data_IF_613387525123
#
_entry.id   IF_613387525123
#
_cell.length_a   1.000
_cell.length_b   1.000
_cell.length_c   1.000
_cell.angle_alpha   90.00
_cell.angle_beta   90.00
_cell.angle_gamma   90.00
#
_symmetry.space_group_name_H-M   'P 1'
#
loop_
_entity.id
_entity.type
_entity.pdbx_description
1 polymer ?
#
# COMPACT_ATOMS: atom_id res chain seq x y z
N UNK A 1 15.37 -35.22 -10.58
CA UNK A 1 13.91 -34.13 -9.89
C UNK A 1 13.97 -32.99 -9.67
N UNK A 2 13.71 -31.98 -10.70
CA UNK A 2 14.35 -30.61 -10.89
C UNK A 2 13.12 -30.15 -10.68
N UNK A 3 11.85 -30.47 -10.74
CA UNK A 3 10.26 -29.83 -11.18
C UNK A 3 9.89 -29.73 -9.95
N UNK A 4 9.82 -29.72 -8.83
CA UNK A 4 9.83 -29.29 -7.33
C UNK A 4 10.20 -28.13 -6.72
N UNK A 5 11.42 -27.99 -7.25
CA UNK A 5 11.80 -26.80 -6.81
C UNK A 5 10.81 -25.23 -7.46
N UNK A 6 11.07 -25.45 -8.98
CA UNK A 6 10.35 -24.57 -9.95
C UNK A 6 9.00 -24.50 -9.38
N UNK A 7 8.16 -25.23 -8.65
CA UNK A 7 6.24 -25.01 -8.24
C UNK A 7 6.59 -24.26 -7.28
N UNK A 8 7.75 -24.20 -6.27
CA UNK A 8 8.01 -23.56 -4.41
C UNK A 8 8.40 -22.17 -5.26
N UNK A 9 9.20 -21.72 -6.38
CA UNK A 9 9.94 -20.59 -6.37
C UNK A 9 8.84 -19.69 -7.06
N UNK A 10 7.45 -20.55 -7.72
CA UNK A 10 6.80 -19.82 -8.89
C UNK A 10 5.84 -19.17 -7.39
N UNK A 11 5.35 -20.20 -6.82
CA UNK A 11 4.82 -19.86 -5.34
C UNK A 11 5.10 -18.43 -4.48
N UNK A 12 6.24 -18.19 -4.04
CA UNK A 12 6.98 -17.25 -3.85
C UNK A 12 7.12 -16.23 -4.42
N UNK A 13 7.64 -16.34 -5.31
CA UNK A 13 6.91 -14.71 -6.52
C UNK A 13 5.59 -14.62 -6.44
N UNK A 14 4.51 -15.49 -7.28
CA UNK A 14 3.38 -15.02 -6.93
C UNK A 14 2.91 -14.24 -5.79
N UNK A 15 3.10 -14.81 -4.54
CA UNK A 15 2.82 -14.31 -3.29
C UNK A 15 3.84 -12.55 -3.13
N UNK A 16 4.74 -12.72 -3.65
CA UNK A 16 5.71 -11.49 -3.54
C UNK A 16 5.16 -10.53 -4.16
N UNK A 17 4.81 -10.80 -5.51
CA UNK A 17 4.09 -9.90 -6.53
C UNK A 17 2.87 -9.54 -6.32
N UNK A 18 2.14 -10.25 -5.69
CA UNK A 18 0.78 -10.26 -5.44
C UNK A 18 0.73 -9.01 -3.79
N UNK A 19 1.68 -9.29 -3.45
CA UNK A 19 1.99 -8.28 -1.89
C UNK A 19 2.20 -7.01 -2.51
N UNK A 20 3.48 -6.99 -3.58
CA UNK A 20 4.10 -5.94 -3.73
C UNK A 20 2.91 -5.13 -5.21
N UNK A 21 2.24 -5.66 -5.85
CA UNK A 21 0.92 -5.00 -6.42
C UNK A 21 -0.01 -4.41 -5.30
N UNK A 22 -0.35 -5.39 -4.33
CA UNK A 22 -1.15 -4.62 -3.07
C UNK A 22 -0.72 -2.80 -2.70
N UNK A 23 0.31 -3.46 -2.78
CA UNK A 23 1.76 -2.35 -2.04
C UNK A 23 1.12 -0.46 -2.95
N UNK A 24 1.82 -1.37 -3.76
CA UNK A 24 1.91 -0.25 -5.41
C UNK A 24 0.53 0.22 -5.25
N UNK A 25 -0.79 -0.08 -5.52
CA UNK A 25 -1.84 -0.46 -5.83
C UNK A 25 -2.51 0.95 -4.82
N UNK A 26 -2.12 0.51 -3.50
CA UNK A 26 -2.63 1.50 -2.30
C UNK A 26 -1.40 3.09 -2.39
N UNK A 27 -0.53 2.75 -2.60
CA UNK A 27 0.29 3.74 -2.65
C UNK A 27 -0.26 4.81 -3.83
N UNK A 28 -0.15 4.43 -5.10
CA UNK A 28 -1.11 5.21 -5.86
C UNK A 28 -2.74 5.54 -5.86
N UNK A 29 -3.21 4.90 -5.07
CA UNK A 29 -4.53 5.76 -4.65
C UNK A 29 -4.86 6.71 -3.72
N UNK A 30 -3.75 6.41 -2.89
CA UNK A 30 -3.51 7.25 -2.09
C UNK A 30 -3.21 8.87 -2.17
N UNK A 31 -2.01 8.35 -3.09
CA UNK A 31 -1.19 9.72 -3.79
C UNK A 31 -2.23 10.31 -4.36
N UNK A 32 -3.45 9.97 -5.57
CA UNK A 32 -4.05 10.51 -6.42
C UNK A 32 -5.47 11.18 -4.97
N UNK A 33 -5.67 10.30 -4.22
CA UNK A 33 -6.86 10.72 -3.32
C UNK A 33 -5.79 12.07 -3.05
N UNK A 34 -4.75 11.72 -2.32
CA UNK A 34 -3.88 13.64 -1.48
C UNK A 34 -4.26 14.49 -2.98
N UNK A 35 -3.85 14.24 -3.87
CA UNK A 35 -3.61 15.37 -4.83
C UNK A 35 -5.33 15.67 -5.31
N UNK A 36 -6.18 14.88 -5.88
CA UNK A 36 -7.50 15.40 -6.02
C UNK A 36 -8.17 15.78 -4.79
N UNK A 37 -7.55 15.67 -3.54
CA UNK A 37 -8.35 16.57 -2.31
C UNK A 37 -7.65 17.62 -1.81
N UNK A 38 -6.17 17.53 -2.32
CA UNK A 38 -5.75 18.76 -1.81
C UNK A 38 -5.88 19.78 -2.91
N UNK A 39 -5.53 19.55 -4.02
CA UNK A 39 -6.00 20.55 -6.01
C UNK A 39 -7.84 20.89 -5.45
N UNK A 40 -8.59 20.16 -4.90
CA UNK A 40 -10.06 20.63 -4.89
C UNK A 40 -9.85 21.88 -3.65
N UNK A 41 -9.13 21.30 -2.35
CA UNK A 41 -8.87 22.71 -1.27
C UNK A 41 -8.35 23.37 -1.28
N UNK A 42 -7.33 23.53 -2.89
CA UNK A 42 -6.83 24.91 -3.10
C UNK A 42 -7.48 25.76 -4.16
N UNK A 43 -8.39 24.97 -4.85
CA UNK A 43 -9.36 25.24 -6.10
C UNK A 43 -10.51 25.90 -5.23
N UNK A 44 -10.93 25.72 -3.84
CA UNK A 44 -12.06 26.18 -3.08
C UNK A 44 -11.70 27.64 -2.46
N UNK A 45 -10.52 27.53 -1.84
CA UNK A 45 -9.98 28.83 -0.78
C UNK A 45 -9.28 29.69 -1.88
N UNK A 46 -9.47 29.83 -2.84
CA UNK A 46 -8.95 30.21 -3.86
C UNK A 46 -7.11 30.49 -3.78
N UNK A 47 -6.50 29.50 -3.03
CA UNK A 47 -5.32 29.63 -2.73
C UNK A 47 -4.57 28.92 -4.14
N UNK A 48 -5.09 29.28 -5.47
CA UNK A 48 -4.18 28.44 -6.55
C UNK A 48 -3.13 29.36 -6.96
N UNK A 49 -2.55 30.59 -6.11
CA UNK A 49 -1.78 31.13 -6.18
C UNK A 49 -0.38 30.23 -5.43
N UNK A 50 -0.37 29.52 -4.72
CA UNK A 50 0.58 28.64 -3.88
C UNK A 50 1.04 27.57 -4.67
N UNK A 51 0.16 27.01 -5.76
CA UNK A 51 0.69 26.75 -7.20
C UNK A 51 1.35 27.16 -7.70
N UNK A 52 1.62 28.30 -7.74
CA UNK A 52 2.38 29.13 -9.28
C UNK A 52 4.08 29.13 -8.53
N UNK A 53 4.53 28.93 -7.51
CA UNK A 53 5.91 28.44 -6.52
C UNK A 53 6.17 27.12 -6.79
N UNK A 54 7.43 27.22 -7.62
CA UNK A 54 7.63 25.95 -7.74
C UNK A 54 8.55 25.16 -6.53
N UNK A 55 8.63 25.93 -5.51
CA UNK A 55 8.78 25.50 -4.10
C UNK A 55 8.09 24.64 -3.09
N UNK A 56 6.28 25.70 -3.52
CA UNK A 56 5.50 25.14 -2.60
C UNK A 56 5.19 23.60 -3.30
N UNK A 57 5.13 23.24 -4.70
CA UNK A 57 4.60 22.04 -5.30
C UNK A 57 5.58 21.74 -4.54
N UNK A 58 6.76 21.49 -5.06
CA UNK A 58 7.77 20.32 -4.07
C UNK A 58 7.84 20.39 -2.70
N UNK A 59 7.25 20.89 -1.69
CA UNK A 59 6.95 20.66 -0.64
C UNK A 59 5.37 19.77 -0.61
N UNK A 60 4.60 20.00 -1.06
CA UNK A 60 3.29 19.82 -0.77
C UNK A 60 3.76 17.99 -1.59
N UNK A 61 4.36 17.94 -3.07
CA UNK A 61 4.25 16.49 -3.61
C UNK A 61 5.56 15.41 -2.30
N UNK A 62 6.48 16.43 -1.55
CA UNK A 62 7.18 15.54 -0.29
C UNK A 62 6.53 15.56 0.61
N UNK A 63 4.96 16.07 0.91
CA UNK A 63 4.54 15.89 1.47
C UNK A 63 3.12 14.69 1.19
N UNK A 64 2.65 14.67 0.25
CA UNK A 64 1.93 13.04 -0.77
C UNK A 64 2.67 12.24 -0.49
N UNK A 65 4.00 12.19 -0.79
CA UNK A 65 5.29 10.87 -0.65
C UNK A 65 5.22 10.52 0.59
N UNK A 66 5.26 11.44 1.60
CA UNK A 66 5.36 11.04 3.24
C UNK A 66 4.00 10.64 3.33
N UNK A 67 2.66 11.01 3.07
CA UNK A 67 1.53 10.50 3.34
C UNK A 67 1.27 9.16 3.04
N UNK A 68 1.58 9.05 1.59
CA UNK A 68 1.12 7.89 0.90
C UNK A 68 2.19 7.12 1.26
N UNK A 69 3.41 7.20 1.93
CA UNK A 69 4.39 6.06 2.45
C UNK A 69 3.90 5.81 3.77
N UNK A 70 3.72 6.43 4.78
CA UNK A 70 2.61 6.17 5.79
C UNK A 70 1.64 5.29 5.76
N UNK A 71 0.40 5.77 4.83
CA UNK A 71 -0.77 4.73 4.75
C UNK A 71 -0.44 3.32 3.90
N UNK A 72 1.03 3.49 3.03
CA UNK A 72 1.22 1.94 2.80
C UNK A 72 1.97 1.24 3.98
N UNK A 73 2.81 1.51 4.75
CA UNK A 73 3.51 1.16 5.84
C UNK A 73 1.87 0.40 7.21
N UNK A 74 1.56 1.19 7.22
CA UNK A 74 0.00 1.35 7.75
C UNK A 74 -0.33 0.00 7.49
N UNK A 75 -1.20 0.05 6.56
CA UNK A 75 -1.98 -1.02 5.36
C UNK A 75 -0.89 -2.14 5.80
N UNK A 76 0.50 -2.27 5.03
CA UNK A 76 1.31 -3.40 5.56
C UNK A 76 1.71 -4.06 7.39
N UNK A 77 1.68 -3.32 7.76
CA UNK A 77 1.39 -3.75 9.42
C UNK A 77 0.05 -4.16 9.62
N UNK A 78 -1.06 -3.82 9.21
CA UNK A 78 -2.30 -4.25 9.43
C UNK A 78 -2.41 -4.99 8.45
N UNK A 79 -1.68 -5.60 7.38
CA UNK A 79 -1.96 -6.98 6.84
C UNK A 79 -1.08 -8.19 7.16
N UNK A 80 0.08 -7.86 7.92
CA UNK A 80 0.77 -8.53 8.70
C UNK A 80 0.41 -9.15 9.90
N UNK A 81 -0.55 -7.81 10.33
CA UNK A 81 -1.25 -8.65 11.92
C UNK A 81 -2.69 -9.54 11.34
N UNK A 82 -3.24 -9.33 10.62
CA UNK A 82 -4.64 -9.75 9.98
C UNK A 82 -3.95 -11.57 9.60
N UNK A 83 -2.87 -11.72 8.94
CA UNK A 83 -2.27 -12.79 8.69
C UNK A 83 -1.89 -13.41 9.62
N UNK A 84 -0.81 -13.07 10.47
CA UNK A 84 -0.95 -13.50 12.32
C UNK A 84 -2.23 -14.33 12.55
N UNK A 85 -3.45 -13.41 12.51
CA UNK A 85 -4.65 -13.69 12.98
C UNK A 85 -5.43 -14.97 11.90
N UNK A 86 -5.37 -15.11 10.80
CA UNK A 86 -5.29 -16.31 9.85
C UNK A 86 -4.79 -17.46 9.76
N UNK A 87 -3.55 -16.98 10.10
CA UNK A 87 -2.52 -18.52 10.14
C UNK A 87 -3.04 -19.16 11.89
N UNK A 88 -2.81 -18.40 12.82
CA UNK A 88 -3.82 -19.16 14.19
C UNK A 88 -5.55 -19.73 13.98
N UNK A 89 -5.95 -19.21 13.08
CA UNK A 89 -7.58 -19.65 12.86
C UNK A 89 -7.54 -20.97 12.05
N UNK A 90 -6.59 -20.77 10.88
CA UNK A 90 -6.17 -22.41 10.14
C UNK A 90 -5.74 -23.48 10.49
N UNK A 91 -4.74 -23.19 11.78
CA UNK A 91 -4.27 -23.82 12.37
C UNK A 91 -5.01 -24.59 13.91
N UNK A 92 -6.20 -23.86 14.28
CA UNK A 92 -6.88 -24.51 15.17
C UNK A 92 -8.34 -25.33 14.36
N UNK A 93 -8.69 -25.21 12.83
CA UNK A 93 -9.51 -25.77 12.04
C UNK A 93 -8.83 -27.04 11.76
N UNK A 94 -7.70 -26.99 11.81
CA UNK A 94 -7.07 -28.49 11.40
C UNK A 94 -6.50 -29.29 12.54
N UNK A 95 -6.97 -28.43 13.39
CA UNK A 95 -6.56 -29.83 14.60
C UNK A 95 -8.08 -29.55 15.58
N UNK A 96 -9.27 -29.48 14.99
CA UNK A 96 -10.67 -30.22 14.98
C UNK A 96 -10.77 -31.05 14.25
N UNK A 97 -10.24 -31.51 13.13
CA UNK A 97 -10.45 -32.28 11.85
C UNK A 97 -9.18 -33.34 12.40
N UNK A 98 -8.53 -33.87 13.61
CA UNK A 98 -7.49 -35.08 13.94
C UNK A 98 -8.60 -35.15 15.34
#
# INVERSE_FOLDING_TARGET
>A
MPEEYFLVWREETTVLNGRGALGAGVFVVAQLLFTFGFGAYLGLSNKLELLQSPQWIARITLMSLGFASLVSWLLAYLLKRSWKKKAQQQNKDNLIDQ
#
